data_IF_975221633578
#
_entry.id   IF_975221633578
#
_cell.length_a   1.000
_cell.length_b   1.000
_cell.length_c   1.000
_cell.angle_alpha   90.00
_cell.angle_beta   90.00
_cell.angle_gamma   90.00
#
_symmetry.space_group_name_H-M   'P 1'
#
loop_
_entity.id
_entity.type
_entity.pdbx_description
1 polymer ?
#
# COMPACT_ATOMS: atom_id res chain seq x y z
N UNK A 1 -51.08 36.44 -3.15
CA UNK A 1 -50.75 34.97 -3.21
C UNK A 1 -49.95 34.40 -4.39
N UNK A 2 -48.82 34.73 -4.51
CA UNK A 2 -47.96 34.91 -5.31
C UNK A 2 -46.47 34.75 -5.02
N UNK A 3 -46.13 34.41 -3.85
CA UNK A 3 -44.74 34.17 -3.59
C UNK A 3 -44.06 33.27 -3.21
N UNK A 4 -44.73 31.83 -2.64
CA UNK A 4 -44.33 30.92 -2.16
C UNK A 4 -43.97 29.98 -3.36
N UNK A 5 -44.22 30.20 -4.47
CA UNK A 5 -43.91 29.38 -5.49
C UNK A 5 -43.18 29.26 -6.52
N UNK A 6 -42.40 30.43 -6.14
CA UNK A 6 -40.70 30.30 -6.53
C UNK A 6 -39.66 30.26 -6.16
N UNK A 7 -40.13 29.53 -4.79
CA UNK A 7 -38.57 28.69 -3.75
C UNK A 7 -38.74 27.27 -3.66
N UNK A 8 -40.17 26.69 -4.10
CA UNK A 8 -39.76 25.64 -4.44
C UNK A 8 -39.13 25.36 -5.90
N UNK A 9 -39.47 25.77 -6.58
CA UNK A 9 -38.91 25.42 -7.68
C UNK A 9 -37.18 26.02 -8.25
N UNK A 10 -36.57 26.60 -7.25
CA UNK A 10 -35.40 26.77 -7.09
C UNK A 10 -34.62 25.83 -6.43
N UNK A 11 -35.19 25.33 -5.25
CA UNK A 11 -35.09 24.62 -4.60
C UNK A 11 -34.87 22.95 -5.22
N UNK A 12 -35.66 22.79 -6.22
CA UNK A 12 -35.37 21.65 -6.87
C UNK A 12 -35.02 21.47 -8.20
N UNK A 13 -34.09 22.40 -9.05
CA UNK A 13 -33.21 23.04 -9.42
C UNK A 13 -32.08 22.96 -9.64
N UNK A 14 -31.39 22.91 -7.77
CA UNK A 14 -30.53 23.14 -7.20
C UNK A 14 -29.90 21.59 -6.65
N UNK A 15 -30.92 20.77 -6.84
CA UNK A 15 -31.01 18.84 -6.54
C UNK A 15 -30.60 18.56 -7.79
N UNK A 16 -31.21 18.79 -8.74
CA UNK A 16 -30.85 18.05 -9.97
C UNK A 16 -29.38 18.63 -10.60
N UNK A 17 -28.74 19.64 -10.21
CA UNK A 17 -27.41 20.38 -10.73
C UNK A 17 -26.41 19.30 -9.70
N UNK A 18 -26.60 18.30 -9.11
CA UNK A 18 -25.12 17.31 -8.70
C UNK A 18 -24.93 16.27 -8.87
N UNK A 19 -25.64 15.48 -10.15
CA UNK A 19 -25.39 14.55 -10.52
C UNK A 19 -25.11 14.23 -11.97
N UNK A 20 -24.46 15.38 -12.44
CA UNK A 20 -23.78 16.01 -13.99
C UNK A 20 -22.62 16.07 -13.77
N UNK A 21 -21.69 15.50 -14.28
CA UNK A 21 -20.14 16.42 -13.93
C UNK A 21 -18.84 16.57 -13.32
N UNK A 22 -18.28 15.20 -13.06
CA UNK A 22 -17.19 15.08 -14.03
C UNK A 22 -16.39 13.38 -13.46
N UNK A 23 -16.81 12.73 -14.39
CA UNK A 23 -15.97 11.19 -14.15
C UNK A 23 -14.64 12.15 -15.33
N UNK A 24 -13.84 12.69 -14.11
CA UNK A 24 -12.43 12.29 -14.33
C UNK A 24 -11.91 10.88 -14.47
N UNK A 25 -12.30 10.03 -15.18
CA UNK A 25 -11.16 9.07 -15.69
C UNK A 25 -10.22 9.76 -16.11
N UNK A 26 -9.33 9.68 -15.46
CA UNK A 26 -7.88 9.58 -15.42
C UNK A 26 -7.48 7.89 -15.68
N UNK A 27 -7.75 7.58 -17.21
CA UNK A 27 -7.23 6.65 -17.88
C UNK A 27 -5.92 6.56 -16.84
N UNK A 28 -5.45 6.35 -15.83
CA UNK A 28 -4.46 5.50 -15.17
C UNK A 28 -4.34 4.11 -16.21
N UNK A 29 -3.70 4.71 -17.02
CA UNK A 29 -2.62 3.36 -18.04
C UNK A 29 -2.25 2.15 -17.16
N UNK A 30 -2.92 1.29 -17.32
CA UNK A 30 -2.31 0.15 -16.60
C UNK A 30 -0.65 -0.04 -17.12
N UNK A 31 0.27 0.84 -16.38
CA UNK A 31 1.68 0.23 -16.60
C UNK A 31 1.88 -1.00 -15.83
N UNK A 32 2.37 -1.72 -17.10
CA UNK A 32 2.98 -3.31 -16.55
C UNK A 32 4.21 -2.80 -16.03
N UNK A 33 3.96 -2.79 -14.78
CA UNK A 33 5.21 -2.30 -13.95
C UNK A 33 5.62 -3.59 -13.57
N UNK A 34 6.29 -4.42 -14.55
CA UNK A 34 6.68 -5.85 -14.14
C UNK A 34 7.93 -5.97 -14.76
N UNK A 35 9.02 -4.66 -14.82
CA UNK A 35 10.57 -4.42 -14.94
C UNK A 35 10.99 -3.86 -14.60
N UNK A 36 10.11 -2.10 -14.92
CA UNK A 36 10.80 -1.02 -14.29
C UNK A 36 11.03 -0.77 -12.59
N UNK A 37 10.61 -1.56 -11.48
CA UNK A 37 10.52 -1.05 -10.41
C UNK A 37 11.95 -1.67 -9.56
N UNK A 38 12.43 -2.82 -9.86
CA UNK A 38 13.92 -3.01 -9.66
C UNK A 38 15.12 -2.51 -10.19
N UNK A 39 14.83 -1.85 -11.45
CA UNK A 39 15.93 -1.11 -12.11
C UNK A 39 15.81 0.33 -11.40
N UNK A 40 14.48 1.06 -11.10
CA UNK A 40 14.85 2.31 -10.48
C UNK A 40 15.18 2.57 -9.54
N UNK A 41 14.90 1.19 -8.97
CA UNK A 41 15.83 1.34 -7.30
C UNK A 41 17.44 1.15 -7.43
N UNK A 42 17.67 0.51 -7.99
CA UNK A 42 19.56 0.01 -8.32
C UNK A 42 19.74 1.26 -8.28
N UNK A 43 19.19 2.12 -9.66
CA UNK A 43 19.66 3.22 -10.15
C UNK A 43 19.64 4.74 -9.05
N UNK A 44 18.76 4.68 -7.87
CA UNK A 44 18.09 5.47 -6.48
C UNK A 44 19.24 5.08 -5.32
N UNK A 45 19.59 3.73 -5.15
CA UNK A 45 20.51 3.50 -4.68
C UNK A 45 21.53 3.87 -4.86
N UNK A 46 22.23 3.83 -6.08
CA UNK A 46 23.44 4.19 -6.64
C UNK A 46 23.45 5.67 -6.92
N UNK A 47 22.31 6.81 -6.53
CA UNK A 47 22.55 8.13 -6.39
C UNK A 47 22.41 8.38 -5.35
N UNK A 48 22.13 7.76 -4.05
CA UNK A 48 22.34 7.88 -2.70
C UNK A 48 23.49 7.40 -2.46
N UNK A 49 24.20 6.57 -2.96
CA UNK A 49 25.53 6.16 -2.98
C UNK A 49 26.56 7.48 -3.23
N UNK A 50 26.37 7.80 -4.63
CA UNK A 50 27.28 9.15 -4.95
C UNK A 50 26.53 10.60 -4.33
N UNK A 51 26.10 10.38 -3.39
CA UNK A 51 25.20 11.78 -2.71
C UNK A 51 26.10 11.50 -1.77
N UNK A 52 26.06 10.20 -0.86
CA UNK A 52 26.76 10.10 0.30
C UNK A 52 28.65 10.47 0.04
N UNK A 53 29.36 9.89 -1.11
CA UNK A 53 30.11 10.16 -1.36
C UNK A 53 30.68 11.47 -1.26
N UNK A 54 29.79 11.99 -2.23
CA UNK A 54 30.45 13.58 -2.30
C UNK A 54 29.67 14.54 -1.20
N UNK A 55 28.86 14.35 -0.10
CA UNK A 55 28.99 15.23 1.23
C UNK A 55 30.10 14.23 1.79
N UNK A 56 30.90 13.21 2.05
CA UNK A 56 31.80 12.86 3.13
C UNK A 56 32.77 13.82 2.26
N UNK A 57 33.32 14.01 0.95
CA UNK A 57 34.35 14.95 0.05
C UNK A 57 34.38 16.32 0.92
N UNK A 58 33.16 16.98 1.31
CA UNK A 58 33.31 18.06 1.75
C UNK A 58 34.15 18.52 3.14
N UNK A 59 34.21 17.52 3.56
CA UNK A 59 34.76 17.75 4.91
C UNK A 59 36.52 18.21 4.56
N UNK A 60 36.84 17.59 3.83
CA UNK A 60 38.40 17.79 3.37
C UNK A 60 38.29 18.60 2.45
N UNK A 61 37.88 18.84 1.67
CA UNK A 61 37.76 20.15 0.95
C UNK A 61 38.12 21.77 1.70
N UNK A 62 36.74 21.77 2.66
CA UNK A 62 36.80 22.41 3.05
C UNK A 62 38.01 23.11 4.09
N UNK A 63 38.57 21.92 4.79
CA UNK A 63 39.46 21.81 5.45
C UNK A 63 40.50 22.30 4.69
N UNK A 64 40.90 22.01 3.43
CA UNK A 64 42.40 22.47 2.68
C UNK A 64 42.01 23.84 2.28
N UNK A 65 40.52 24.21 2.15
CA UNK A 65 40.50 25.59 1.91
C UNK A 65 40.45 26.67 3.04
N UNK A 66 40.50 26.22 4.11
CA UNK A 66 40.60 27.12 4.88
C UNK A 66 42.08 27.17 5.71
N UNK A 67 42.69 25.88 5.16
CA UNK A 67 44.14 25.89 5.39
C UNK A 67 45.06 27.10 4.59
N UNK A 68 44.87 26.96 3.15
CA UNK A 68 45.01 28.01 2.28
C UNK A 68 44.66 29.33 2.43
N UNK A 69 43.78 29.52 2.79
CA UNK A 69 43.10 31.15 3.63
C UNK A 69 43.99 31.31 4.69
N UNK A 70 44.95 30.76 5.18
CA UNK A 70 45.07 31.14 6.41
C UNK A 70 44.47 31.44 7.27
N UNK A 71 43.59 31.35 7.69
CA UNK A 71 42.32 31.59 9.01
C UNK A 71 42.75 31.33 10.34
N UNK A 72 42.80 31.78 11.54
CA UNK A 72 43.18 31.95 12.55
C UNK A 72 42.80 30.15 13.06
N UNK A 73 43.50 29.50 13.81
CA UNK A 73 43.20 28.12 14.31
C UNK A 73 41.92 28.06 14.60
N UNK A 74 41.25 28.67 15.38
CA UNK A 74 40.05 28.93 16.44
C UNK A 74 38.81 28.66 15.84
N UNK A 75 38.69 28.98 14.42
CA UNK A 75 37.64 29.23 13.37
C UNK A 75 38.10 28.08 12.45
N UNK A 76 39.09 27.26 12.35
CA UNK A 76 39.20 26.30 11.84
C UNK A 76 38.21 25.22 12.31
N UNK A 77 39.03 25.23 13.46
CA UNK A 77 38.08 23.88 14.64
C UNK A 77 36.70 24.07 14.69
N UNK A 78 35.86 25.45 15.17
CA UNK A 78 34.73 25.44 15.05
C UNK A 78 34.35 25.07 13.33
N UNK A 79 34.84 25.43 12.63
CA UNK A 79 34.40 25.22 10.87
C UNK A 79 34.20 23.86 10.99
N UNK A 80 35.42 22.73 10.98
CA UNK A 80 35.49 21.42 11.00
C UNK A 80 34.81 20.98 12.09
N UNK A 81 34.39 21.21 12.85
CA UNK A 81 33.17 20.35 14.26
C UNK A 81 31.76 20.70 13.72
N UNK A 82 31.56 22.21 12.73
CA UNK A 82 30.26 22.06 12.58
C UNK A 82 29.86 21.58 10.65
N UNK A 83 31.11 21.24 10.32
CA UNK A 83 31.35 20.06 8.96
C UNK A 83 31.11 18.86 9.30
N UNK A 84 31.45 18.62 10.22
CA UNK A 84 31.79 16.80 10.72
C UNK A 84 30.61 16.81 11.27
N UNK A 85 30.01 17.43 11.77
CA UNK A 85 28.18 17.22 12.17
C UNK A 85 26.87 17.32 11.24
N UNK A 86 27.86 18.41 10.38
CA UNK A 86 26.51 18.33 9.25
C UNK A 86 26.43 17.33 8.17
N UNK A 87 27.89 16.48 7.98
CA UNK A 87 28.16 15.68 6.88
C UNK A 87 27.44 14.48 7.79
N UNK A 88 27.91 14.18 9.12
CA UNK A 88 27.40 13.17 9.50
C UNK A 88 25.79 12.96 9.70
N UNK A 89 24.86 14.20 9.67
CA UNK A 89 23.49 14.44 9.60
C UNK A 89 22.96 13.80 8.67
N UNK A 90 23.64 14.25 7.42
CA UNK A 90 23.37 14.33 6.24
C UNK A 90 23.71 12.95 5.65
N UNK A 91 24.58 12.16 5.68
CA UNK A 91 24.88 10.58 5.87
C UNK A 91 23.66 9.69 6.65
N UNK A 92 23.39 10.05 8.11
CA UNK A 92 22.31 9.48 8.50
C UNK A 92 20.92 9.41 8.14
N UNK A 93 20.82 10.84 7.47
CA UNK A 93 19.39 11.05 6.34
C UNK A 93 19.50 10.20 5.53
N UNK A 94 20.34 9.78 5.09
CA UNK A 94 20.72 9.34 3.25
C UNK A 94 20.39 7.57 3.78
N UNK A 95 21.19 7.29 4.64
CA UNK A 95 21.55 5.97 5.25
C UNK A 95 19.90 5.64 5.53
N UNK A 96 19.28 6.35 6.31
CA UNK A 96 17.53 6.25 6.59
C UNK A 96 16.57 6.21 5.44
N UNK A 97 16.88 6.53 4.22
CA UNK A 97 16.10 6.90 3.12
C UNK A 97 16.70 5.70 2.43
N UNK A 98 17.93 4.97 2.20
CA UNK A 98 18.02 3.94 1.95
C UNK A 98 17.68 2.79 2.04
N UNK A 99 17.76 2.68 3.85
CA UNK A 99 17.19 1.11 4.27
C UNK A 99 15.51 1.33 4.27
N UNK A 100 14.72 2.60 4.24
CA UNK A 100 13.48 2.38 3.58
C UNK A 100 12.87 1.96 2.71
N UNK A 101 13.24 2.65 1.32
CA UNK A 101 13.31 1.97 0.03
C UNK A 101 13.59 0.39 0.34
N UNK A 102 14.75 -0.04 0.68
CA UNK A 102 14.69 -1.60 0.56
C UNK A 102 13.72 -2.36 1.24
N UNK A 103 13.12 -1.62 2.36
CA UNK A 103 11.66 -2.02 2.73
C UNK A 103 10.38 -1.91 2.03
N UNK A 104 10.36 -0.59 1.34
CA UNK A 104 8.85 -1.02 0.71
C UNK A 104 9.00 -1.47 -0.70
N UNK A 105 10.41 -2.14 -0.88
CA UNK A 105 10.31 -2.60 -2.48
C UNK A 105 10.05 -4.14 -2.36
N UNK A 106 11.04 -5.15 -0.89
CA UNK A 106 10.23 -6.15 -0.23
C UNK A 106 8.76 -6.29 -0.54
N UNK A 107 8.67 -5.23 0.75
CA UNK A 107 7.10 -5.16 0.84
C UNK A 107 6.11 -4.94 -0.74
N UNK A 108 6.39 -4.17 -1.60
CA UNK A 108 6.15 -4.06 -2.81
C UNK A 108 6.49 -5.17 -3.94
N UNK A 109 7.31 -5.91 -3.68
CA UNK A 109 7.54 -7.20 -4.48
C UNK A 109 6.63 -8.19 -4.05
N UNK A 110 6.59 -8.44 -2.67
CA UNK A 110 5.62 -9.52 -2.24
C UNK A 110 4.04 -9.15 -2.14
N UNK A 111 3.77 -8.07 -2.33
CA UNK A 111 2.13 -7.26 -2.82
C UNK A 111 1.91 -7.46 -4.20
N UNK A 112 3.02 -7.12 -4.67
CA UNK A 112 3.00 -7.76 -6.50
C UNK A 112 2.70 -8.82 -6.73
N UNK A 113 2.80 -10.19 -5.78
CA UNK A 113 3.82 -11.40 -6.13
C UNK A 113 2.34 -11.47 -5.60
N UNK A 114 1.39 -11.47 -4.59
CA UNK A 114 0.61 -11.87 -4.02
C UNK A 114 -0.34 -11.42 -4.68
N UNK A 115 -0.68 -10.14 -5.38
CA UNK A 115 -1.78 -9.54 -5.97
C UNK A 115 -1.75 -10.34 -7.40
N UNK A 116 -1.07 -10.87 -8.10
CA UNK A 116 -0.97 -11.74 -9.26
C UNK A 116 -1.28 -12.68 -9.05
N UNK A 117 -0.82 -13.56 -8.11
CA UNK A 117 -1.42 -15.08 -7.84
C UNK A 117 -2.99 -15.15 -7.42
N UNK A 118 -3.16 -13.88 -7.45
CA UNK A 118 -5.02 -13.88 -6.95
C UNK A 118 -5.81 -13.24 -7.86
N UNK A 119 -4.41 -12.76 -8.83
CA UNK A 119 -5.50 -12.55 -10.55
C UNK A 119 -6.21 -10.96 -10.50
N UNK A 120 -5.43 -10.54 -9.34
CA UNK A 120 -5.58 -9.19 -8.97
C UNK A 120 -4.51 -8.19 -9.91
N UNK A 121 -4.99 -7.25 -10.55
CA UNK A 121 -4.04 -6.67 -11.84
C UNK A 121 -4.18 -5.27 -11.81
N UNK A 122 -5.02 -4.58 -11.38
CA UNK A 122 -5.06 -3.30 -11.27
C UNK A 122 -5.47 -3.05 -9.32
N UNK A 123 -5.54 -1.40 -9.35
CA UNK A 123 -5.79 -1.00 -7.82
C UNK A 123 -7.32 -1.28 -8.00
N UNK A 124 -8.16 -1.22 -8.70
CA UNK A 124 -9.38 -1.32 -8.85
C UNK A 124 -10.17 -2.52 -8.45
N UNK A 125 -9.15 -3.58 -8.70
CA UNK A 125 -9.29 -5.03 -8.75
C UNK A 125 -8.59 -5.32 -6.93
N UNK A 126 -7.82 -5.03 -6.91
CA UNK A 126 -7.16 -4.89 -5.36
C UNK A 126 -8.13 -4.04 -4.13
N UNK A 127 -9.15 -2.69 -4.60
CA UNK A 127 -10.01 -2.44 -3.46
C UNK A 127 -11.07 -3.29 -3.51
N UNK A 128 -11.73 -3.96 -4.83
CA UNK A 128 -12.90 -4.94 -5.13
C UNK A 128 -12.90 -5.77 -4.09
N UNK A 129 -11.26 -6.60 -4.74
CA UNK A 129 -10.74 -7.89 -3.55
C UNK A 129 -10.98 -7.14 -2.17
N UNK A 130 -10.72 -6.20 -1.37
CA UNK A 130 -10.49 -5.67 0.00
C UNK A 130 -12.01 -5.67 0.54
N UNK A 131 -12.81 -4.81 -0.78
CA UNK A 131 -14.05 -4.93 -0.08
C UNK A 131 -14.98 -6.15 0.30
N UNK A 132 -14.52 -7.22 -0.85
CA UNK A 132 -15.49 -8.81 -0.62
C UNK A 132 -14.87 -9.28 0.47
N UNK A 133 -13.55 -9.32 0.90
CA UNK A 133 -12.55 -9.61 2.01
C UNK A 133 -13.02 -9.28 3.15
N UNK A 134 -13.35 -8.08 3.49
CA UNK A 134 -13.56 -7.69 4.50
C UNK A 134 -15.38 -7.71 4.73
N UNK A 135 -16.13 -7.58 3.74
CA UNK A 135 -17.50 -8.11 4.02
C UNK A 135 -17.71 -9.85 4.91
N UNK A 136 -16.80 -10.40 3.97
CA UNK A 136 -17.49 -12.05 4.05
C UNK A 136 -16.39 -12.17 5.51
N UNK A 137 -15.46 -11.27 6.04
CA UNK A 137 -15.30 -11.55 7.70
C UNK A 137 -15.98 -10.90 8.68
N UNK A 138 -16.97 -9.63 8.06
CA UNK A 138 -18.08 -9.08 9.01
C UNK A 138 -18.97 -10.12 9.22
N UNK A 139 -19.23 -10.79 7.82
CA UNK A 139 -20.68 -11.71 8.15
C UNK A 139 -20.24 -13.22 8.70
N UNK A 140 -18.59 -13.53 8.24
CA UNK A 140 -18.08 -14.18 9.53
C UNK A 140 -18.10 -14.73 10.97
N UNK A 141 -17.18 -13.03 11.54
CA UNK A 141 -17.89 -12.97 12.74
C UNK A 141 -18.77 -13.02 13.30
N UNK A 142 -19.85 -12.50 12.39
CA UNK A 142 -21.53 -12.28 12.95
C UNK A 142 -22.13 -13.51 13.30
N UNK A 143 -21.87 -14.49 12.24
CA UNK A 143 -22.43 -15.73 12.64
C UNK A 143 -21.96 -16.86 13.84
N UNK A 144 -20.22 -16.05 13.85
CA UNK A 144 -19.79 -17.16 14.55
C UNK A 144 -20.38 -16.56 16.19
N UNK A 145 -20.27 -14.99 16.38
CA UNK A 145 -20.90 -14.44 17.46
C UNK A 145 -22.29 -14.97 18.12
N UNK A 146 -23.43 -15.33 16.86
CA UNK A 146 -24.55 -15.80 16.48
C UNK A 146 -24.67 -17.13 17.13
N UNK A 147 -23.75 -18.40 16.55
CA UNK A 147 -23.54 -18.96 17.69
C UNK A 147 -22.64 -19.73 18.56
N UNK A 148 -22.44 -18.55 19.03
CA UNK A 148 -21.20 -18.36 20.48
C UNK A 148 -20.54 -19.25 19.96
N UNK A 149 -19.75 -19.12 19.18
CA UNK A 149 -18.40 -20.41 18.18
C UNK A 149 -17.10 -20.03 17.48
N UNK A 150 -16.74 -20.13 17.08
CA UNK A 150 -15.44 -19.97 15.65
C UNK A 150 -16.07 -20.46 14.99
N UNK A 151 -15.06 -20.09 13.31
CA UNK A 151 -14.76 -20.55 12.43
C UNK A 151 -14.57 -21.58 11.98
N UNK A 152 -13.65 -22.19 12.78
CA UNK A 152 -13.10 -23.62 12.36
C UNK A 152 -14.11 -24.48 13.01
N UNK A 153 -14.75 -23.93 14.30
CA UNK A 153 -16.23 -25.20 14.73
C UNK A 153 -17.22 -24.99 13.63
N UNK A 154 -17.60 -23.70 13.27
CA UNK A 154 -18.66 -23.55 12.10
C UNK A 154 -18.11 -24.57 10.96
N UNK A 155 -16.93 -24.82 10.04
CA UNK A 155 -16.33 -24.89 9.30
C UNK A 155 -16.36 -26.88 9.31
N UNK A 156 -16.34 -27.10 10.92
CA UNK A 156 -16.15 -28.96 10.93
C UNK A 156 -17.67 -29.39 11.05
N UNK A 157 -18.13 -28.69 11.62
CA UNK A 157 -19.94 -29.18 11.50
C UNK A 157 -20.60 -29.14 10.11
N UNK A 158 -20.02 -28.04 9.56
CA UNK A 158 -20.92 -27.75 7.80
C UNK A 158 -19.93 -29.21 7.03
N UNK A 159 -18.85 -29.74 7.51
CA UNK A 159 -18.37 -30.39 7.28
C UNK A 159 -18.95 -31.65 7.29
N UNK A 160 -19.31 -32.30 8.34
CA UNK A 160 -20.31 -33.29 8.94
C UNK A 160 -21.92 -33.39 8.27
N UNK A 161 -22.20 -32.16 8.39
CA UNK A 161 -23.44 -32.14 7.37
C UNK A 161 -23.50 -32.92 6.17
N UNK A 162 -22.40 -32.42 5.53
CA UNK A 162 -22.00 -32.56 4.01
C UNK A 162 -21.68 -33.89 4.04
N UNK A 163 -20.95 -34.96 4.40
CA UNK A 163 -20.90 -36.21 4.96
C UNK A 163 -22.17 -37.17 4.91
N UNK A 164 -22.92 -36.48 5.93
CA UNK A 164 -24.39 -37.05 5.77
C UNK A 164 -25.26 -37.23 5.02
N UNK A 165 -25.43 -35.89 4.46
CA UNK A 165 -26.24 -35.74 3.12
C UNK A 165 -25.53 -36.76 1.83
N UNK A 166 -24.42 -36.59 1.66
CA UNK A 166 -23.68 -37.14 0.81
C UNK A 166 -24.01 -38.81 0.79
N UNK A 167 -23.71 -39.54 1.97
CA UNK A 167 -24.10 -41.00 2.85
C UNK A 167 -25.82 -41.30 2.58
N UNK A 168 -26.99 -40.11 2.54
CA UNK A 168 -28.38 -40.58 2.82
C UNK A 168 -28.22 -40.24 1.09
N UNK A 169 -27.95 -39.52 -0.10
CA UNK A 169 -28.00 -39.82 -1.19
C UNK A 169 -27.40 -41.08 -1.96
N UNK A 170 -26.43 -41.91 -1.72
CA UNK A 170 -26.40 -42.89 -2.01
C UNK A 170 -27.02 -43.79 -1.23
N UNK A 171 -27.16 -44.03 -0.11
CA UNK A 171 -28.29 -45.00 0.54
C UNK A 171 -29.74 -44.91 0.11
N UNK A 172 -29.84 -43.91 -0.40
CA UNK A 172 -31.18 -43.84 -1.44
C UNK A 172 -30.92 -44.25 -2.87
N UNK A 173 -29.87 -44.05 -3.38
CA UNK A 173 -29.98 -45.02 -4.76
C UNK A 173 -29.51 -46.28 -4.94
N UNK A 174 -28.68 -46.46 -3.75
CA UNK A 174 -28.80 -48.31 -3.60
C UNK A 174 -30.62 -48.83 -3.10
N UNK A 175 -31.00 -48.01 -2.75
CA UNK A 175 -32.21 -48.73 -2.47
C UNK A 175 -33.25 -48.35 -3.78
N UNK A 176 -33.08 -47.97 -4.74
CA UNK A 176 -33.73 -47.59 -5.65
C UNK A 176 -33.12 -48.39 -6.98
N UNK A 177 -31.80 -49.09 -6.96
CA UNK A 177 -31.50 -49.95 -7.69
C UNK A 177 -31.73 -51.58 -7.14
N UNK A 178 -31.70 -51.79 -6.08
CA UNK A 178 -32.56 -53.18 -5.58
C UNK A 178 -33.89 -53.65 -5.86
N UNK A 179 -34.77 -52.29 -6.30
CA UNK A 179 -36.55 -52.46 -6.35
C UNK A 179 -36.41 -53.18 -8.13
#
# INVERSE_FOLDING_TARGET
>A
MDDCRNTAEAAVRRQERVLEMDQDKEDVQGSEVSGTGKEIVTLLRGEIGRAVESIKSIGPKIKGDLEEARIAPKYRLMNDRSVEQQVQNACETLETLERGMKSYLTFGKELTDSSQKRGIESLEDWHDFLKVVERDGDLLAEICNMLNTDVLQVRDVVGEIQKLQEKQAKDMMRNDEEM
#
